data_IF_800110117204
#
_entry.id   IF_800110117204
#
_cell.length_a   1.000
_cell.length_b   1.000
_cell.length_c   1.000
_cell.angle_alpha   90.00
_cell.angle_beta   90.00
_cell.angle_gamma   90.00
#
_symmetry.space_group_name_H-M   'P 1'
#
loop_
_entity.id
_entity.type
_entity.pdbx_description
1 polymer ?
#
# COMPACT_ATOMS: atom_id res chain seq x y z
N UNK A 1 0.25 17.11 16.60
CA UNK A 1 -0.29 15.98 16.92
C UNK A 1 -1.77 15.44 15.57
N UNK A 2 -1.29 14.32 15.54
CA UNK A 2 -1.92 13.79 14.72
C UNK A 2 -3.83 13.74 15.27
N UNK A 3 -4.67 13.72 14.78
CA UNK A 3 -6.24 13.20 14.81
C UNK A 3 -6.66 11.89 14.92
N UNK A 4 -7.83 11.15 15.29
CA UNK A 4 -8.23 10.38 14.92
C UNK A 4 -8.53 9.74 13.45
N UNK A 5 -8.23 8.79 13.18
CA UNK A 5 -8.62 8.49 11.81
C UNK A 5 -7.92 9.57 10.77
N UNK A 6 -6.82 10.57 10.98
CA UNK A 6 -6.14 11.14 10.52
C UNK A 6 -5.17 10.06 9.78
N UNK A 7 -5.23 10.48 7.88
CA UNK A 7 -3.80 10.05 7.21
C UNK A 7 -3.26 11.32 7.08
N UNK A 8 -2.09 10.14 7.35
CA UNK A 8 -0.75 11.54 6.86
C UNK A 8 -0.15 11.08 5.70
N UNK A 9 0.69 11.46 4.94
CA UNK A 9 1.93 10.91 3.89
C UNK A 9 3.23 11.06 4.60
N UNK A 10 4.23 10.52 4.83
CA UNK A 10 5.81 10.82 4.36
C UNK A 10 6.10 10.39 3.56
N UNK A 11 6.95 11.32 2.65
CA UNK A 11 7.59 10.77 1.36
C UNK A 11 9.06 11.59 1.10
N UNK A 12 9.92 11.17 0.32
CA UNK A 12 11.16 10.95 0.34
C UNK A 12 11.65 13.03 0.17
N UNK A 13 12.78 12.76 1.02
CA UNK A 13 13.44 14.41 1.31
C UNK A 13 13.70 14.63 -0.14
N UNK A 14 13.37 15.78 -0.62
CA UNK A 14 13.93 16.41 -2.03
C UNK A 14 12.78 16.46 -2.97
N UNK A 15 11.16 14.90 -2.65
CA UNK A 15 9.54 14.85 -3.63
C UNK A 15 9.21 16.19 -2.99
N UNK A 16 9.18 17.31 -4.30
CA UNK A 16 7.81 17.97 -4.17
C UNK A 16 6.49 17.87 -4.00
N UNK A 17 6.01 18.26 -2.82
CA UNK A 17 5.19 17.82 -1.87
C UNK A 17 3.63 18.22 -3.37
N UNK A 18 3.89 19.52 -3.97
CA UNK A 18 2.19 19.65 -4.85
C UNK A 18 2.93 18.81 -6.18
N UNK A 19 3.78 18.41 -6.49
CA UNK A 19 3.94 17.21 -7.67
C UNK A 19 3.35 16.30 -7.20
N UNK A 20 3.85 15.80 -5.95
CA UNK A 20 3.50 13.91 -5.80
C UNK A 20 1.94 14.12 -5.50
N UNK A 21 1.36 15.07 -5.23
CA UNK A 21 -0.13 15.32 -4.73
C UNK A 21 -0.75 15.23 -6.19
N UNK A 22 -0.31 15.79 -6.91
CA UNK A 22 -1.06 16.06 -8.38
C UNK A 22 -0.86 14.51 -9.57
N UNK A 23 0.39 14.00 -8.92
CA UNK A 23 0.78 13.02 -9.60
C UNK A 23 -0.04 11.89 -9.45
N UNK A 24 -0.06 11.48 -7.96
CA UNK A 24 -0.90 10.46 -7.26
C UNK A 24 -2.35 10.61 -6.90
N UNK A 25 -2.59 11.81 -7.19
CA UNK A 25 -3.99 12.23 -7.04
C UNK A 25 -4.46 12.33 -5.53
N UNK A 26 -3.99 12.97 -4.67
CA UNK A 26 -3.86 12.73 -3.23
C UNK A 26 -4.45 13.67 -2.84
N UNK A 27 -5.72 13.89 -2.00
CA UNK A 27 -6.51 14.74 -1.41
C UNK A 27 -5.70 16.26 -1.45
N UNK A 28 -6.33 17.61 -0.98
CA UNK A 28 -5.64 18.59 -0.50
C UNK A 28 -5.43 18.26 1.44
N UNK A 29 -6.79 17.92 1.30
CA UNK A 29 -6.73 17.83 2.91
C UNK A 29 -5.95 17.08 3.55
N UNK A 30 -5.12 15.66 2.50
CA UNK A 30 -4.35 14.99 3.50
C UNK A 30 -3.00 15.95 3.80
N UNK A 31 -2.56 15.85 4.83
CA UNK A 31 -1.28 16.72 5.50
C UNK A 31 -0.17 15.41 4.80
N UNK A 32 1.12 15.84 4.13
CA UNK A 32 2.46 14.98 3.64
C UNK A 32 3.55 15.85 4.00
N UNK A 33 3.99 14.95 4.89
CA UNK A 33 5.80 15.22 5.29
C UNK A 33 6.45 14.73 3.65
N UNK A 34 7.15 16.45 3.36
CA UNK A 34 7.82 15.76 2.18
C UNK A 34 9.27 17.08 1.98
N UNK A 35 10.26 17.03 0.64
CA UNK A 35 10.63 18.44 1.05
C UNK A 35 11.96 18.20 1.94
N UNK A 36 11.86 19.05 3.34
CA UNK A 36 12.72 18.94 3.83
C UNK A 36 12.39 18.29 5.30
N UNK A 37 11.37 17.47 5.18
CA UNK A 37 10.42 17.24 6.62
C UNK A 37 10.62 15.76 5.99
N UNK A 38 10.46 15.10 4.47
CA UNK A 38 10.46 13.95 4.52
C UNK A 38 11.27 13.03 5.01
N UNK A 39 11.42 11.67 4.61
CA UNK A 39 12.63 10.36 4.60
C UNK A 39 13.54 10.33 3.96
N UNK A 40 14.60 10.39 4.79
CA UNK A 40 16.28 10.38 4.07
C UNK A 40 16.21 9.01 3.18
N UNK A 41 17.08 8.93 1.95
CA UNK A 41 17.59 7.06 1.36
C UNK A 41 16.47 7.18 0.66
N UNK A 42 15.99 5.64 0.38
CA UNK A 42 14.91 4.82 -0.47
C UNK A 42 14.45 3.70 0.01
N UNK A 43 13.57 3.14 0.27
CA UNK A 43 13.12 2.22 0.78
C UNK A 43 13.61 1.02 -0.40
N UNK A 44 14.31 -0.41 0.66
CA UNK A 44 15.00 -0.93 -0.08
C UNK A 44 13.94 -2.19 -0.70
N UNK A 45 13.96 -2.38 -1.76
CA UNK A 45 12.57 -3.48 -2.23
C UNK A 45 13.46 -4.87 -2.08
N UNK A 46 14.62 -5.28 -1.66
CA UNK A 46 14.80 -6.54 -0.66
C UNK A 46 14.56 -6.83 0.23
N UNK A 47 14.13 -5.36 1.29
CA UNK A 47 13.00 -5.62 2.41
C UNK A 47 14.45 -4.95 3.38
N UNK A 48 13.42 -3.97 3.99
CA UNK A 48 13.88 -3.18 5.33
C UNK A 48 12.93 -3.22 6.31
N UNK A 49 13.24 -2.51 8.03
CA UNK A 49 12.84 -2.38 8.95
C UNK A 49 12.07 -1.54 9.17
N UNK A 50 10.94 -0.72 9.33
CA UNK A 50 10.10 0.53 9.20
C UNK A 50 9.72 0.36 10.62
N UNK A 51 9.97 1.48 11.40
CA UNK A 51 9.58 1.52 12.97
C UNK A 51 8.81 3.09 13.12
N UNK A 52 7.82 2.75 13.62
CA UNK A 52 6.50 3.93 14.13
C UNK A 52 7.02 4.09 15.39
N UNK A 53 7.48 5.36 16.10
CA UNK A 53 7.47 5.48 17.25
C UNK A 53 7.11 6.86 17.91
N UNK A 54 6.60 6.68 18.81
CA UNK A 54 5.97 8.00 19.52
C UNK A 54 6.94 8.38 20.99
N UNK A 55 7.06 9.66 21.01
CA UNK A 55 7.87 10.06 22.18
C UNK A 55 7.23 9.54 23.46
N UNK A 56 7.16 9.52 24.48
CA UNK A 56 6.65 9.31 25.30
C UNK A 56 6.71 10.34 26.89
N UNK A 57 6.64 10.24 28.25
CA UNK A 57 6.83 11.56 28.81
C UNK A 57 8.46 11.48 29.43
N UNK A 58 8.46 12.89 29.45
CA UNK A 58 10.39 13.33 29.75
C UNK A 58 10.65 12.75 31.14
N UNK A 59 11.52 11.65 31.40
CA UNK A 59 12.02 10.92 32.54
C UNK A 59 13.66 11.52 32.40
N UNK A 60 14.04 12.03 33.80
CA UNK A 60 15.13 12.12 34.61
C UNK A 60 16.21 10.97 34.75
N UNK A 61 17.45 11.01 33.88
CA UNK A 61 18.20 10.17 33.82
C UNK A 61 19.72 10.71 34.62
N UNK A 62 20.03 9.82 35.79
CA UNK A 62 20.94 10.45 36.44
C UNK A 62 22.60 10.24 35.42
N UNK A 63 23.02 11.59 35.25
CA UNK A 63 24.29 11.58 34.05
C UNK A 63 23.72 11.66 33.17
N UNK A 64 22.98 12.11 32.52
CA UNK A 64 21.98 12.20 30.54
C UNK A 64 21.14 13.31 30.77
N UNK A 65 20.95 13.62 31.95
CA UNK A 65 19.48 14.75 32.25
C UNK A 65 18.33 14.09 32.27
N UNK A 66 17.27 14.85 31.46
CA UNK A 66 15.52 14.85 30.84
C UNK A 66 15.92 14.40 29.20
N UNK A 67 15.57 13.16 29.54
CA UNK A 67 15.62 12.49 28.30
C UNK A 67 13.98 11.92 28.15
N UNK A 68 13.87 12.12 26.49
CA UNK A 68 12.29 11.67 26.42
C UNK A 68 12.40 10.30 25.99
N UNK A 69 12.16 9.10 26.28
CA UNK A 69 12.27 8.37 25.64
C UNK A 69 11.00 7.51 24.40
N UNK A 70 11.41 6.88 23.42
CA UNK A 70 10.49 6.78 21.87
C UNK A 70 10.30 5.23 22.58
N UNK A 71 8.90 4.84 22.23
CA UNK A 71 7.73 3.41 22.30
C UNK A 71 7.59 3.20 20.66
N UNK A 72 7.49 2.44 20.60
CA UNK A 72 6.78 1.96 19.36
C UNK A 72 5.24 1.63 19.36
N UNK A 73 5.06 1.99 18.50
CA UNK A 73 3.69 2.10 18.18
C UNK A 73 3.24 0.75 17.06
N UNK A 74 4.08 0.93 16.27
CA UNK A 74 3.97 -0.09 14.79
C UNK A 74 5.39 -0.42 14.30
N UNK A 75 5.29 -1.62 13.92
CA UNK A 75 6.48 -1.95 12.55
C UNK A 75 6.24 -3.29 11.83
N UNK A 76 6.91 -2.86 10.75
CA UNK A 76 6.96 -3.52 9.78
C UNK A 76 8.45 -4.11 9.17
N UNK A 77 8.92 -5.49 9.13
CA UNK A 77 10.06 -5.73 8.77
C UNK A 77 9.66 -6.29 7.54
N UNK A 78 9.40 -6.32 6.76
CA UNK A 78 9.33 -6.58 5.13
C UNK A 78 10.69 -7.22 4.97
N UNK A 79 10.48 -8.28 3.38
CA UNK A 79 11.74 -9.10 3.15
C UNK A 79 10.88 -9.17 1.27
N UNK A 80 11.75 -9.07 0.15
CA UNK A 80 12.04 -9.73 -0.86
C UNK A 80 11.60 -11.05 -0.84
N UNK A 81 11.48 -11.63 0.18
CA UNK A 81 10.95 -13.39 -0.22
C UNK A 81 9.64 -13.65 -0.32
N UNK A 82 9.13 -14.66 -0.66
CA UNK A 82 7.91 -15.20 -0.73
C UNK A 82 6.22 -14.71 0.19
N UNK A 83 7.51 -15.02 0.96
CA UNK A 83 6.40 -14.98 2.24
C UNK A 83 5.52 -13.27 2.23
N UNK A 84 6.30 -12.26 1.78
CA UNK A 84 5.43 -10.94 1.44
C UNK A 84 5.37 -10.72 0.02
N UNK A 85 3.99 -9.85 -0.21
CA UNK A 85 4.06 -9.20 -1.48
C UNK A 85 4.49 -9.26 -2.45
N UNK A 86 4.69 -9.19 -3.22
CA UNK A 86 5.54 -8.84 -4.50
C UNK A 86 4.78 -7.50 -4.95
N UNK A 87 4.78 -6.31 -4.84
CA UNK A 87 4.46 -4.66 -5.31
C UNK A 87 4.59 -5.13 -6.91
N UNK A 88 5.72 -5.38 -8.14
CA UNK A 88 5.33 -5.97 -8.94
C UNK A 88 5.12 -4.36 -10.11
N UNK A 89 6.24 -3.50 -9.59
CA UNK A 89 5.76 -1.79 -9.53
C UNK A 89 4.52 -1.14 -8.73
N UNK A 90 3.91 -1.87 -8.13
CA UNK A 90 2.74 -1.28 -7.41
C UNK A 90 3.20 -1.41 -6.19
N UNK A 91 2.90 -0.54 -4.87
CA UNK A 91 2.89 -0.73 -3.64
C UNK A 91 2.40 -1.78 -2.77
N UNK A 92 2.86 -2.26 -1.69
CA UNK A 92 2.25 -3.31 -1.05
C UNK A 92 0.98 -2.41 0.30
N UNK A 93 0.17 -2.79 0.00
CA UNK A 93 -0.69 -1.81 1.36
C UNK A 93 -1.21 -2.95 2.41
N UNK A 94 -1.61 -2.16 3.64
CA UNK A 94 -1.69 -3.31 4.72
C UNK A 94 -3.64 -3.68 4.74
N UNK A 95 -3.90 -4.94 4.69
CA UNK A 95 -5.59 -5.41 4.97
C UNK A 95 -6.30 -4.82 5.88
N UNK A 96 -5.49 -4.67 6.72
CA UNK A 96 -6.80 -4.05 8.42
C UNK A 96 -5.40 -3.88 9.20
N UNK A 97 -5.89 -2.24 9.20
CA UNK A 97 -4.98 -1.29 10.23
C UNK A 97 -4.84 -2.13 12.22
N UNK A 98 -6.07 -2.64 11.87
CA UNK A 98 -6.31 -3.71 13.76
C UNK A 98 -5.18 -4.52 14.00
N UNK A 99 -4.70 -5.18 12.67
CA UNK A 99 -3.61 -6.44 12.58
C UNK A 99 -2.59 -5.98 13.10
N UNK A 100 -1.38 -6.86 13.39
CA UNK A 100 -0.21 -6.80 13.18
C UNK A 100 0.32 -6.27 12.37
N UNK A 101 1.00 -5.15 12.17
CA UNK A 101 2.47 -4.80 10.71
C UNK A 101 2.99 -5.99 10.49
N UNK A 102 3.75 -6.41 11.18
CA UNK A 102 4.59 -6.92 11.11
C UNK A 102 4.28 -9.09 10.64
N UNK A 103 2.94 -8.83 10.21
CA UNK A 103 2.87 -9.85 9.83
C UNK A 103 2.68 -9.98 8.31
N UNK A 104 3.03 -10.44 7.16
CA UNK A 104 3.04 -10.39 5.93
C UNK A 104 1.35 -10.99 5.30
N UNK A 105 0.89 -11.66 6.17
CA UNK A 105 -0.40 -12.25 5.65
C UNK A 105 -1.12 -10.80 5.59
N UNK A 106 -1.18 -9.86 6.87
CA UNK A 106 -2.13 -8.79 7.05
C UNK A 106 -1.52 -7.38 5.66
N UNK A 107 -0.79 -7.99 4.70
CA UNK A 107 -0.71 -7.33 3.68
C UNK A 107 -1.14 -7.74 2.11
N UNK A 108 -0.51 -6.87 1.28
CA UNK A 108 -1.54 -7.18 -0.07
C UNK A 108 -0.62 -6.46 -1.19
N UNK A 109 -0.72 -6.44 -2.24
CA UNK A 109 -0.05 -5.62 -3.52
C UNK A 109 -1.14 -4.87 -3.70
N UNK A 110 -1.31 -3.52 -3.76
CA UNK A 110 -2.17 -2.37 -4.06
C UNK A 110 -3.02 -3.25 -5.42
N UNK A 111 -4.23 -2.83 -5.85
CA UNK A 111 -5.13 -2.96 -6.65
C UNK A 111 -5.05 -2.02 -7.97
N UNK A 112 -4.54 -0.64 -7.53
CA UNK A 112 -4.04 0.76 -8.15
C UNK A 112 -2.85 0.17 -8.27
N UNK A 113 -2.61 1.00 -9.38
CA UNK A 113 -1.33 1.11 -10.12
C UNK A 113 -0.27 1.77 -9.66
N UNK A 114 -0.81 2.69 -8.62
CA UNK A 114 0.06 4.10 -8.51
C UNK A 114 -0.35 3.48 -6.85
N UNK A 115 -0.96 2.90 -5.92
CA UNK A 115 -1.28 2.72 -4.98
C UNK A 115 -2.44 3.69 -4.42
N UNK A 116 -2.76 3.78 -2.79
CA UNK A 116 -4.21 4.76 -2.52
C UNK A 116 -3.68 5.24 -1.14
N UNK A 117 -2.32 6.59 -2.13
CA UNK A 117 -1.65 7.19 -0.88
C UNK A 117 -3.06 8.48 -0.26
N UNK A 118 -3.08 8.12 1.00
CA UNK A 118 -4.28 9.16 1.53
C UNK A 118 -5.26 8.66 1.16
N UNK A 119 -5.62 8.11 0.68
CA UNK A 119 -7.42 7.61 0.88
C UNK A 119 -7.42 6.07 1.29
N UNK A 120 -8.47 5.01 1.50
CA UNK A 120 -8.71 3.79 2.04
C UNK A 120 -7.34 3.22 1.07
N UNK A 121 -7.16 1.94 1.78
CA UNK A 121 -6.25 0.85 0.86
C UNK A 121 -7.48 0.35 -0.18
N UNK A 122 -7.02 -0.48 -1.09
CA UNK A 122 -7.29 -0.81 -2.39
C UNK A 122 -8.23 -1.99 -1.24
N UNK A 123 -9.73 -2.71 -1.91
CA UNK A 123 -9.80 -3.64 -1.42
C UNK A 123 -9.80 -4.86 -1.39
N UNK A 124 -9.33 -5.90 -0.69
CA UNK A 124 -8.46 -7.39 -1.08
C UNK A 124 -9.53 -7.91 -2.60
N UNK A 125 -8.65 -7.51 -3.20
CA UNK A 125 -9.32 -8.41 -4.31
C UNK A 125 -8.84 -9.53 -4.71
N UNK A 126 -9.51 -11.08 -4.86
CA UNK A 126 -9.16 -12.25 -4.56
C UNK A 126 -9.95 -12.98 -5.74
N UNK A 127 -9.55 -14.12 -6.01
CA UNK A 127 -10.08 -15.24 -6.65
C UNK A 127 -10.41 -14.27 -7.88
N UNK A 128 -11.67 -14.13 -8.42
CA UNK A 128 -11.77 -13.44 -10.06
C UNK A 128 -12.00 -12.15 -10.26
N UNK A 129 -11.90 -11.87 -8.89
CA UNK A 129 -12.38 -10.08 -9.41
C UNK A 129 -10.61 -9.42 -9.67
N UNK A 130 -9.73 -10.18 -8.71
CA UNK A 130 -8.14 -10.46 -9.21
C UNK A 130 -7.83 -10.62 -10.37
N UNK A 131 -8.38 -11.67 -10.89
CA UNK A 131 -8.07 -12.30 -12.11
C UNK A 131 -8.69 -11.35 -13.55
N UNK A 132 -9.76 -10.85 -13.51
CA UNK A 132 -10.46 -9.83 -14.21
C UNK A 132 -9.57 -8.70 -14.29
N UNK A 133 -9.24 -7.99 -12.85
CA UNK A 133 -8.47 -6.65 -13.04
C UNK A 133 -7.23 -6.64 -13.61
N UNK A 134 -6.48 -8.45 -13.85
CA UNK A 134 -5.22 -8.59 -14.22
C UNK A 134 -5.21 -8.62 -15.68
N UNK A 135 -6.71 -9.69 -16.09
CA UNK A 135 -6.48 -10.24 -17.81
C UNK A 135 -7.35 -8.64 -18.01
N UNK A 136 -8.12 -7.56 -17.44
CA UNK A 136 -8.78 -6.61 -18.43
C UNK A 136 -8.77 -5.66 -18.25
N UNK A 137 -8.21 -4.83 -16.54
CA UNK A 137 -8.11 -3.91 -16.67
C UNK A 137 -6.84 -3.41 -16.89
N UNK A 138 -5.77 -4.19 -16.45
CA UNK A 138 -4.43 -4.11 -16.91
C UNK A 138 -3.55 -4.26 -17.65
N UNK A 139 -4.60 -4.90 -18.61
CA UNK A 139 -3.86 -4.95 -20.36
C UNK A 139 -5.14 -3.25 -21.03
N UNK A 140 -5.74 -2.44 -20.37
CA UNK A 140 -6.56 -1.48 -20.42
C UNK A 140 -7.74 -1.88 -21.34
N UNK A 141 -8.55 -3.04 -20.82
CA UNK A 141 -9.67 -3.61 -21.79
C UNK A 141 -10.94 -3.04 -20.77
N UNK A 142 -11.25 -2.04 -20.58
CA UNK A 142 -12.64 -1.47 -20.12
C UNK A 142 -13.86 -1.51 -20.70
N UNK A 143 -15.15 -1.94 -19.69
CA UNK A 143 -16.17 -2.29 -20.50
C UNK A 143 -17.05 -3.44 -20.92
N UNK A 144 -17.57 -3.55 -22.04
CA UNK A 144 -18.20 -4.61 -22.67
C UNK A 144 -17.41 -6.00 -22.96
N UNK A 145 -17.71 -7.16 -22.43
CA UNK A 145 -16.83 -7.96 -22.35
C UNK A 145 -16.45 -8.86 -21.01
N UNK A 146 -16.34 -7.87 -20.25
CA UNK A 146 -15.39 -8.20 -18.69
C UNK A 146 -16.36 -8.69 -17.34
N UNK A 147 -17.78 -9.03 -17.58
CA UNK A 147 -18.40 -9.44 -16.79
C UNK A 147 -18.30 -11.13 -16.55
N UNK A 148 -18.78 -11.86 -15.37
CA UNK A 148 -18.42 -13.14 -15.35
C UNK A 148 -19.55 -13.87 -16.46
N UNK A 149 -20.18 -13.61 -16.92
CA UNK A 149 -20.98 -14.21 -17.51
C UNK A 149 -20.97 -13.71 -18.95
N UNK A 150 -20.14 -13.21 -19.31
CA UNK A 150 -19.52 -12.41 -20.58
C UNK A 150 -18.36 -13.77 -21.35
N UNK A 151 -18.47 -13.81 -22.64
CA UNK A 151 -17.15 -14.23 -23.46
C UNK A 151 -16.87 -13.34 -24.03
N UNK A 152 -15.39 -12.74 -23.79
CA UNK A 152 -14.74 -11.85 -23.68
C UNK A 152 -13.92 -11.83 -25.52
N UNK A 153 -13.70 -13.16 -25.53
CA UNK A 153 -12.79 -13.85 -27.15
C UNK A 153 -13.67 -14.61 -27.74
N UNK A 154 -15.53 -14.67 -27.78
CA UNK A 154 -16.19 -15.19 -28.24
C UNK A 154 -15.81 -16.91 -29.25
N UNK A 155 -15.28 -17.70 -28.09
CA UNK A 155 -15.00 -18.90 -27.75
C UNK A 155 -15.63 -20.05 -27.13
N UNK A 156 -17.02 -19.21 -26.63
CA UNK A 156 -17.98 -20.04 -26.41
C UNK A 156 -17.98 -20.93 -24.81
N UNK A 157 -16.97 -19.94 -23.97
CA UNK A 157 -16.30 -20.21 -22.74
C UNK A 157 -16.78 -18.73 -22.30
N UNK A 158 -17.50 -18.60 -20.69
CA UNK A 158 -17.66 -17.61 -20.41
C UNK A 158 -16.07 -17.29 -19.01
N UNK A 159 -15.77 -16.07 -19.25
CA UNK A 159 -14.84 -15.18 -17.99
C UNK A 159 -15.08 -16.10 -17.17
N UNK A 160 -15.75 -16.07 -16.21
CA UNK A 160 -16.25 -17.64 -14.68
C UNK A 160 -15.49 -19.04 -15.43
N UNK A 161 -15.98 -19.27 -16.63
CA UNK A 161 -15.42 -20.45 -16.53
C UNK A 161 -14.21 -20.59 -17.08
N UNK A 162 -13.57 -19.63 -17.78
CA UNK A 162 -12.11 -19.28 -18.32
C UNK A 162 -11.39 -19.20 -16.70
N UNK A 163 -11.85 -18.60 -16.19
CA UNK A 163 -11.10 -18.45 -14.86
C UNK A 163 -11.11 -19.58 -14.17
N UNK A 164 -12.19 -20.49 -13.64
CA UNK A 164 -11.95 -21.95 -13.04
C UNK A 164 -11.39 -22.82 -13.61
N UNK A 165 -11.28 -22.68 -15.20
CA UNK A 165 -10.39 -23.54 -15.97
C UNK A 165 -8.65 -23.11 -15.87
N UNK A 166 -8.66 -21.78 -15.44
CA UNK A 166 -7.18 -21.62 -15.74
C UNK A 166 -6.92 -20.89 -17.20
N UNK A 167 -7.69 -20.71 -18.04
CA UNK A 167 -7.83 -20.06 -19.59
C UNK A 167 -7.21 -18.58 -19.55
N UNK A 168 -7.47 -18.44 -20.88
CA UNK A 168 -7.46 -16.64 -20.86
C UNK A 168 -8.65 -16.00 -21.70
N UNK A 169 -9.34 -15.34 -21.36
CA UNK A 169 -10.00 -14.56 -21.49
C UNK A 169 -9.91 -13.88 -23.08
#
# INVERSE_FOLDING_TARGET
TLQKDERVLIIPKGVSVDQFKINYLVPDSVRVFGGDEGYEGALNNAGEEIVLLRPDKPDFVVGQGIVVPMIEVDSVNYDGGIEWPQGEGRSIERINNLLVGNDSSNWQRSADQKGTPGAENSEQLNGFNLWLKNEFEDNGIIGQGTSPTEDYDSDGITNLEEYALGLNP
#
